data_IF_305012776537
#
_entry.id   IF_305012776537
#
_cell.length_a   1.000
_cell.length_b   1.000
_cell.length_c   1.000
_cell.angle_alpha   90.00
_cell.angle_beta   90.00
_cell.angle_gamma   90.00
#
_symmetry.space_group_name_H-M   'P 1'
#
loop_
_entity.id
_entity.type
_entity.pdbx_description
1 polymer ?
#
# COMPACT_ATOMS: atom_id res chain seq x y z
N UNK A 1 -6.13 -4.82 -61.08
CA UNK A 1 -5.56 -5.62 -59.80
C UNK A 1 -5.78 -6.80 -59.69
N UNK A 2 -5.64 -7.63 -59.52
CA UNK A 2 -5.59 -9.15 -59.48
C UNK A 2 -6.50 -9.00 -57.70
N UNK A 3 -7.33 -9.47 -57.16
CA UNK A 3 -7.64 -9.52 -55.52
C UNK A 3 -7.38 -10.27 -54.77
N UNK A 4 -6.67 -10.68 -55.06
CA UNK A 4 -5.64 -12.16 -54.33
C UNK A 4 -4.16 -11.12 -54.26
N UNK A 5 -4.20 -10.52 -54.84
CA UNK A 5 -2.91 -9.64 -54.54
C UNK A 5 -3.10 -8.38 -53.39
N UNK A 6 -4.33 -8.09 -53.45
CA UNK A 6 -4.92 -7.31 -52.46
C UNK A 6 -4.94 -7.86 -51.29
N UNK A 7 -5.74 -9.27 -51.06
CA UNK A 7 -6.02 -10.00 -50.19
C UNK A 7 -4.79 -10.26 -49.24
N UNK A 8 -3.42 -10.57 -50.05
CA UNK A 8 -1.49 -11.28 -50.09
C UNK A 8 -1.69 -9.75 -49.11
N UNK A 9 -1.46 -8.55 -49.55
CA UNK A 9 -0.61 -7.42 -49.46
C UNK A 9 -1.41 -6.73 -47.56
N UNK A 10 -2.51 -6.84 -47.32
CA UNK A 10 -3.87 -6.92 -46.35
C UNK A 10 -2.90 -7.99 -45.05
N UNK A 11 -3.07 -9.35 -45.62
CA UNK A 11 -2.28 -10.23 -44.35
C UNK A 11 -0.88 -10.08 -44.37
N UNK A 12 0.08 -9.06 -45.01
CA UNK A 12 1.42 -9.18 -44.68
C UNK A 12 1.33 -8.10 -43.77
N UNK A 13 0.34 -6.70 -43.95
CA UNK A 13 0.70 -5.54 -43.00
C UNK A 13 -0.21 -5.79 -41.72
N UNK A 14 -1.21 -7.30 -41.59
CA UNK A 14 -1.32 -7.64 -40.22
C UNK A 14 -0.54 -8.63 -39.31
N UNK A 15 0.18 -9.23 -40.38
CA UNK A 15 1.54 -9.72 -39.55
C UNK A 15 2.41 -9.08 -39.40
N UNK A 16 3.03 -8.03 -39.76
CA UNK A 16 3.64 -6.94 -39.40
C UNK A 16 3.07 -5.92 -38.32
N UNK A 17 1.97 -5.67 -38.17
CA UNK A 17 1.42 -5.50 -36.86
C UNK A 17 1.58 -6.19 -35.57
N UNK A 18 1.18 -7.20 -35.85
CA UNK A 18 0.59 -7.87 -34.74
C UNK A 18 2.35 -8.60 -34.08
N UNK A 19 3.43 -8.71 -35.31
CA UNK A 19 4.83 -8.67 -34.99
C UNK A 19 4.85 -7.39 -34.40
N UNK A 20 4.60 -6.53 -34.68
CA UNK A 20 5.13 -4.96 -33.81
C UNK A 20 4.26 -4.93 -32.65
N UNK A 21 3.50 -5.35 -32.32
CA UNK A 21 2.45 -5.33 -31.09
C UNK A 21 3.56 -6.36 -29.88
N UNK A 22 3.49 -7.65 -30.52
CA UNK A 22 4.36 -9.17 -29.90
C UNK A 22 5.37 -7.85 -29.57
N UNK A 23 6.24 -7.58 -30.14
CA UNK A 23 7.39 -7.23 -29.70
C UNK A 23 7.44 -5.99 -28.72
N UNK A 24 6.77 -4.85 -29.00
CA UNK A 24 6.55 -3.87 -28.39
C UNK A 24 5.87 -4.41 -26.79
N UNK A 25 4.82 -5.36 -26.28
CA UNK A 25 4.29 -5.71 -25.46
C UNK A 25 5.04 -6.43 -24.44
N UNK A 26 6.80 -7.45 -25.47
CA UNK A 26 8.02 -7.94 -24.68
C UNK A 26 8.77 -6.84 -24.20
N UNK A 27 8.70 -5.86 -24.64
CA UNK A 27 9.83 -4.74 -24.34
C UNK A 27 8.96 -4.38 -22.78
N UNK A 28 7.65 -3.75 -23.25
CA UNK A 28 7.41 -3.03 -21.47
C UNK A 28 7.10 -4.26 -20.96
N UNK A 29 6.99 -5.77 -21.16
CA UNK A 29 7.11 -6.59 -20.35
C UNK A 29 8.94 -6.86 -19.03
N UNK A 30 9.54 -6.37 -20.73
CA UNK A 30 10.83 -6.68 -19.50
C UNK A 30 11.21 -5.17 -19.05
N UNK A 31 11.03 -3.87 -18.84
CA UNK A 31 11.22 -2.96 -17.89
C UNK A 31 11.75 -3.39 -16.68
N UNK A 32 12.51 -3.07 -15.97
CA UNK A 32 13.51 -3.19 -14.90
C UNK A 32 12.09 -2.83 -14.02
N UNK A 33 11.70 -3.31 -13.24
CA UNK A 33 10.70 -3.00 -11.77
C UNK A 33 11.68 -2.08 -11.36
N UNK A 34 11.03 -0.84 -10.79
CA UNK A 34 11.31 0.51 -10.70
C UNK A 34 10.97 0.36 -9.04
N UNK A 35 11.25 0.28 -7.90
CA UNK A 35 10.62 0.62 -6.23
C UNK A 35 10.03 1.98 -6.62
N UNK A 36 8.92 1.70 -5.82
CA UNK A 36 8.66 3.43 -5.68
C UNK A 36 8.91 3.59 -4.09
N UNK A 37 9.28 4.82 -4.10
CA UNK A 37 9.34 4.92 -2.36
C UNK A 37 8.76 6.23 -1.91
N UNK A 38 8.70 6.32 -0.78
CA UNK A 38 7.83 7.51 -0.06
C UNK A 38 6.49 7.81 -0.92
N UNK A 39 6.13 9.08 -0.89
CA UNK A 39 4.84 9.47 -1.01
C UNK A 39 4.31 8.76 -2.83
N UNK A 40 5.31 8.31 -3.33
CA UNK A 40 4.88 7.67 -4.69
C UNK A 40 4.76 6.37 -4.53
N UNK A 41 5.20 5.69 -3.47
CA UNK A 41 4.11 4.46 -3.19
C UNK A 41 3.40 4.50 -2.58
N UNK A 42 2.94 5.45 -1.42
CA UNK A 42 1.11 5.69 -0.81
C UNK A 42 0.41 6.79 -2.10
N UNK A 43 0.86 7.17 -2.60
CA UNK A 43 -0.06 7.71 -3.80
C UNK A 43 -1.08 7.23 -4.05
N UNK A 44 -1.51 6.13 -4.32
CA UNK A 44 -2.77 5.69 -4.39
C UNK A 44 -3.44 5.07 -3.28
N UNK A 45 -3.09 4.08 -2.43
CA UNK A 45 -3.65 3.74 -1.03
C UNK A 45 -4.27 5.34 -0.82
N UNK A 46 -3.25 6.19 -0.51
CA UNK A 46 -3.85 7.70 0.05
C UNK A 46 -4.47 8.29 -0.58
N UNK A 47 -5.03 8.16 -1.93
CA UNK A 47 -6.19 8.91 -2.65
C UNK A 47 -7.58 7.97 -2.59
N UNK A 48 -7.26 6.57 -1.83
CA UNK A 48 -8.42 6.10 -2.05
C UNK A 48 -8.91 6.05 0.23
N UNK A 49 -7.77 6.35 0.91
CA UNK A 49 -8.32 6.53 2.02
C UNK A 49 -8.58 7.79 1.81
N UNK A 50 -8.33 9.06 1.71
CA UNK A 50 -9.07 10.60 1.27
C UNK A 50 -10.18 10.47 1.06
N UNK A 51 -10.76 9.53 -0.54
CA UNK A 51 -12.04 9.46 -1.03
C UNK A 51 -13.00 9.14 0.38
N UNK A 52 -12.77 7.96 0.99
CA UNK A 52 -13.36 7.08 1.99
C UNK A 52 -13.58 8.47 3.24
N UNK A 53 -12.65 8.86 3.70
CA UNK A 53 -12.86 9.87 4.79
C UNK A 53 -13.81 11.21 4.24
N UNK A 54 -13.80 11.51 2.89
CA UNK A 54 -14.39 12.77 2.35
C UNK A 54 -16.03 12.14 2.66
N UNK A 55 -16.19 10.76 2.07
CA UNK A 55 -17.81 10.37 2.30
C UNK A 55 -18.08 10.25 3.75
N UNK A 56 -17.63 9.71 4.10
CA UNK A 56 -17.89 9.53 5.94
C UNK A 56 -17.36 10.41 6.86
N UNK A 57 -17.34 11.47 6.52
CA UNK A 57 -16.35 12.55 7.47
C UNK A 57 -15.00 12.29 8.46
N UNK A 58 -14.57 11.21 7.96
CA UNK A 58 -13.24 10.62 8.71
C UNK A 58 -12.28 11.53 8.14
N UNK A 59 -11.07 11.63 9.35
CA UNK A 59 -9.37 12.16 9.11
C UNK A 59 -8.94 11.38 8.48
N UNK A 60 -7.82 11.90 7.77
CA UNK A 60 -6.49 11.16 7.07
C UNK A 60 -5.23 12.44 7.73
N UNK A 61 -4.33 11.06 8.34
CA UNK A 61 -3.00 11.77 9.04
C UNK A 61 -2.06 11.52 7.91
N UNK A 62 -1.39 12.46 6.86
CA UNK A 62 -0.46 12.04 6.08
C UNK A 62 0.68 13.38 6.26
N UNK A 63 1.91 12.63 6.02
CA UNK A 63 2.69 11.58 6.79
C UNK A 63 2.83 11.27 8.14
N UNK A 64 2.38 9.67 8.52
CA UNK A 64 2.04 9.34 9.42
C UNK A 64 3.69 9.02 10.64
N UNK A 65 4.41 9.83 10.68
CA UNK A 65 5.19 9.63 11.43
C UNK A 65 5.58 10.17 12.98
N UNK A 66 5.21 9.29 13.63
CA UNK A 66 5.36 9.51 15.20
C UNK A 66 6.58 9.35 15.85
N UNK A 67 6.62 10.55 16.43
CA UNK A 67 8.43 10.24 17.27
C UNK A 67 8.22 10.68 18.87
N UNK A 68 8.48 9.33 19.70
CA UNK A 68 8.71 9.93 21.09
C UNK A 68 9.56 9.13 21.94
N UNK A 69 10.69 10.01 22.76
CA UNK A 69 11.64 9.17 22.91
C UNK A 69 12.93 8.34 22.26
N UNK A 70 13.18 8.92 20.99
CA UNK A 70 13.68 8.31 20.07
C UNK A 70 13.53 7.25 19.13
N UNK A 71 11.98 6.71 19.93
CA UNK A 71 11.24 5.67 18.81
C UNK A 71 10.37 6.33 17.79
N UNK A 72 10.58 6.19 16.64
CA UNK A 72 9.65 6.76 15.82
C UNK A 72 8.94 5.58 14.78
N UNK A 73 7.98 6.07 14.10
CA UNK A 73 7.12 5.09 13.70
C UNK A 73 6.89 5.06 11.71
N UNK A 74 7.18 4.27 11.03
CA UNK A 74 7.04 4.10 9.63
C UNK A 74 5.72 4.02 8.88
N UNK A 75 5.21 4.50 9.33
CA UNK A 75 3.85 4.67 8.55
C UNK A 75 3.73 5.35 7.97
N UNK A 76 2.92 5.69 6.41
CA UNK A 76 2.70 6.68 5.51
C UNK A 76 1.42 7.07 5.84
N UNK A 77 0.46 6.88 6.59
CA UNK A 77 -0.86 7.21 6.48
C UNK A 77 -1.69 6.63 7.80
N UNK A 78 -2.36 7.79 8.38
CA UNK A 78 -3.39 6.91 9.35
C UNK A 78 -4.73 7.04 8.93
N UNK A 79 -5.82 6.52 8.58
CA UNK A 79 -6.90 6.55 8.28
C UNK A 79 -8.18 6.62 10.42
N UNK A 80 -8.46 7.87 10.27
CA UNK A 80 -9.09 7.73 11.93
C UNK A 80 -10.63 8.23 11.26
N UNK A 81 -11.04 6.80 11.52
CA UNK A 81 -12.96 7.14 12.06
C UNK A 81 -13.96 6.57 12.75
N UNK A 82 -15.04 7.01 12.82
CA UNK A 82 -15.64 5.99 13.79
C UNK A 82 -15.73 4.69 14.36
N UNK A 83 -14.65 4.02 13.57
CA UNK A 83 -14.36 2.59 13.50
C UNK A 83 -13.03 2.71 14.71
N UNK A 84 -12.61 3.87 14.95
CA UNK A 84 -10.99 3.47 15.24
C UNK A 84 -10.01 3.90 14.26
N UNK A 85 -8.59 3.57 13.85
CA UNK A 85 -7.44 3.61 13.30
C UNK A 85 -7.21 2.79 12.41
N UNK A 86 -7.17 3.27 11.45
CA UNK A 86 -6.44 2.34 10.07
C UNK A 86 -5.30 3.10 9.94
N UNK A 87 -3.93 1.99 10.41
CA UNK A 87 -2.46 2.54 10.22
C UNK A 87 -2.09 1.88 9.00
N UNK A 88 -1.61 2.54 8.27
CA UNK A 88 -1.59 1.80 6.97
C UNK A 88 0.35 2.44 6.35
N UNK A 89 1.32 1.07 6.14
CA UNK A 89 2.41 1.01 5.37
C UNK A 89 1.74 0.52 4.33
N UNK A 90 2.84 1.66 3.32
CA UNK A 90 2.62 1.25 1.59
C UNK A 90 4.44 0.34 1.41
N UNK A 91 4.19 -0.80 0.62
CA UNK A 91 6.06 -1.26 0.12
C UNK A 91 5.70 -0.89 -1.21
N UNK A 92 6.76 -0.11 -1.36
CA UNK A 92 6.82 -0.50 -2.93
C UNK A 92 7.28 -1.09 -3.90
N UNK A 93 8.58 -2.13 -3.18
CA UNK A 93 9.52 -2.90 -3.83
C UNK A 93 8.42 -3.57 -5.48
N UNK A 94 8.96 -3.82 -6.26
CA UNK A 94 8.89 -4.52 -7.32
C UNK A 94 9.93 -6.01 -7.28
N UNK A 95 9.65 -6.57 -8.68
CA UNK A 95 9.76 -7.79 -8.66
C UNK A 95 9.56 -9.04 -7.59
N UNK A 96 9.56 -10.03 -7.36
CA UNK A 96 9.36 -11.26 -7.05
C UNK A 96 9.30 -10.81 -5.08
N UNK A 97 8.55 -11.14 -4.37
CA UNK A 97 8.39 -10.77 -3.03
C UNK A 97 8.46 -12.16 -2.67
N UNK A 98 8.93 -12.70 -1.62
CA UNK A 98 9.34 -13.79 -0.44
C UNK A 98 9.00 -13.81 0.55
N UNK A 99 8.35 -14.70 1.35
CA UNK A 99 8.11 -13.97 2.91
C UNK A 99 7.06 -14.81 3.86
N UNK A 100 6.74 -14.86 4.93
CA UNK A 100 5.91 -15.40 5.55
C UNK A 100 5.65 -14.13 7.02
N UNK A 101 4.17 -14.68 7.31
CA UNK A 101 4.24 -13.50 8.31
C UNK A 101 5.18 -13.96 9.71
N UNK A 102 5.33 -15.08 10.02
CA UNK A 102 6.52 -15.82 11.07
C UNK A 102 7.85 -14.94 10.62
N UNK A 103 8.11 -15.36 9.36
CA UNK A 103 9.79 -14.32 8.64
C UNK A 103 10.15 -13.06 9.21
N UNK A 104 11.23 -12.81 10.25
CA UNK A 104 11.80 -11.63 10.70
C UNK A 104 12.23 -10.62 9.31
N UNK A 105 12.62 -11.47 8.55
CA UNK A 105 13.05 -10.68 6.73
C UNK A 105 12.58 -11.25 5.95
N UNK A 106 12.47 -10.63 4.69
CA UNK A 106 11.64 -11.20 3.79
C UNK A 106 12.61 -10.79 2.53
N UNK A 107 12.62 -11.61 1.58
CA UNK A 107 13.25 -11.40 0.31
C UNK A 107 12.63 -10.79 -0.87
N UNK A 108 13.49 -10.17 -1.54
CA UNK A 108 12.98 -9.44 -2.93
C UNK A 108 13.92 -10.04 -4.06
N UNK A 109 13.44 -10.24 -5.07
CA UNK A 109 14.32 -10.96 -6.17
C UNK A 109 13.60 -9.64 -7.27
N UNK A 110 15.17 -9.34 -7.36
CA UNK A 110 14.64 -8.34 -9.17
C UNK A 110 15.93 -8.62 -9.95
N UNK A 111 15.71 -9.33 -11.20
CA UNK A 111 16.37 -9.81 -12.41
C UNK A 111 17.47 -10.91 -10.86
N UNK A 112 18.52 -10.87 -11.31
CA UNK A 112 19.47 -11.83 -10.33
C UNK A 112 20.06 -11.24 -9.16
N UNK A 113 19.37 -10.18 -8.49
CA UNK A 113 19.81 -9.28 -7.22
C UNK A 113 18.74 -9.38 -6.30
N UNK A 114 19.43 -9.99 -5.35
CA UNK A 114 18.63 -10.88 -4.30
C UNK A 114 18.87 -9.59 -2.93
N UNK A 115 18.17 -8.79 -2.31
CA UNK A 115 18.12 -8.14 -1.00
C UNK A 115 16.91 -9.00 -0.53
N UNK A 116 17.63 -8.50 0.79
CA UNK A 116 16.86 -8.79 2.26
C UNK A 116 16.21 -7.78 2.82
N UNK A 117 14.69 -7.63 3.41
CA UNK A 117 14.43 -6.28 3.84
C UNK A 117 13.57 -6.78 5.24
N UNK A 118 13.24 -5.71 6.04
CA UNK A 118 12.57 -6.20 7.26
C UNK A 118 11.18 -6.88 7.17
N UNK A 119 10.27 -7.45 7.49
CA UNK A 119 8.80 -7.71 7.60
C UNK A 119 8.11 -7.00 7.60
N UNK A 120 7.19 -5.89 6.89
CA UNK A 120 6.70 -4.86 6.55
C UNK A 120 5.57 -5.33 8.08
N UNK A 121 4.96 -6.28 7.65
CA UNK A 121 3.79 -6.30 8.89
C UNK A 121 4.28 -6.24 10.09
N UNK A 122 5.36 -7.13 10.56
CA UNK A 122 6.06 -6.92 12.00
C UNK A 122 6.44 -5.51 12.14
N UNK A 123 6.97 -4.96 11.09
CA UNK A 123 7.06 -3.29 11.57
C UNK A 123 6.36 -2.55 12.01
N UNK A 124 5.24 -3.21 10.94
CA UNK A 124 3.45 -1.88 11.09
C UNK A 124 2.78 -2.40 12.23
N UNK A 125 2.79 -3.35 12.99
CA UNK A 125 2.69 -3.83 13.90
C UNK A 125 3.22 -3.02 15.07
N UNK A 126 4.57 -2.85 15.34
CA UNK A 126 5.29 -2.73 16.09
C UNK A 126 5.04 -1.22 16.01
N UNK A 127 4.94 -0.60 14.64
CA UNK A 127 4.31 1.00 15.00
C UNK A 127 3.32 1.36 15.28
N UNK A 128 2.01 0.65 15.42
CA UNK A 128 0.46 0.60 15.84
C UNK A 128 1.10 0.99 18.05
N UNK A 129 1.74 0.13 18.37
CA UNK A 129 2.25 0.22 19.88
C UNK A 129 2.63 1.71 19.79
N UNK A 130 3.45 2.21 19.20
CA UNK A 130 3.32 3.99 19.74
C UNK A 130 1.96 4.78 19.11
N UNK A 131 1.59 4.34 18.49
CA UNK A 131 0.37 4.59 18.02
C UNK A 131 -0.72 4.89 19.34
N UNK A 132 -0.87 3.98 19.64
CA UNK A 132 -1.82 3.56 21.09
C UNK A 132 -1.04 3.93 22.01
N UNK A 133 0.25 3.87 22.39
CA UNK A 133 0.83 4.91 23.36
C UNK A 133 -0.01 6.48 22.90
N UNK A 134 0.28 6.87 22.12
CA UNK A 134 -0.37 8.06 22.11
C UNK A 134 -2.08 8.60 22.48
N UNK A 135 -2.86 7.37 21.82
CA UNK A 135 -4.04 7.08 22.55
C UNK A 135 -3.79 7.53 23.87
N UNK A 136 -3.66 6.52 24.29
CA UNK A 136 -3.01 5.99 26.02
C UNK A 136 -2.93 7.40 26.96
N UNK A 137 -1.72 7.79 26.35
CA UNK A 137 -1.67 9.29 26.93
C UNK A 137 -2.85 10.52 26.97
N UNK A 138 -3.78 10.10 26.02
CA UNK A 138 -4.49 11.00 25.61
C UNK A 138 -6.07 10.96 26.19
N UNK A 139 -5.69 9.32 27.01
CA UNK A 139 -6.72 8.74 28.26
C UNK A 139 -7.88 8.33 26.78
N UNK A 140 -7.43 7.74 25.75
CA UNK A 140 -8.54 6.82 24.70
C UNK A 140 -7.97 5.52 24.47
N UNK A 141 -8.52 5.06 25.64
CA UNK A 141 -8.01 3.33 25.96
C UNK A 141 -8.59 2.42 24.94
N UNK A 142 -9.42 2.85 24.41
CA UNK A 142 -10.24 2.07 24.20
C UNK A 142 -10.68 1.86 22.64
N UNK A 143 -10.05 2.84 21.79
CA UNK A 143 -9.95 3.40 20.58
C UNK A 143 -9.47 1.81 19.93
N UNK A 144 -9.94 1.38 19.06
CA UNK A 144 -9.68 0.24 18.09
C UNK A 144 -8.50 0.56 17.09
N UNK A 145 -6.85 0.35 16.95
CA UNK A 145 -5.99 0.06 16.37
C UNK A 145 -5.79 -1.04 15.22
N UNK A 146 -5.59 -0.84 14.23
CA UNK A 146 -5.37 -1.99 12.86
C UNK A 146 -4.21 -1.35 12.15
N UNK A 147 -3.37 -2.29 12.07
CA UNK A 147 -2.43 -1.73 10.45
C UNK A 147 -2.57 -2.91 9.52
N UNK A 148 -2.75 -2.22 8.24
CA UNK A 148 -2.31 -3.24 7.61
C UNK A 148 -1.06 -2.40 6.42
N UNK A 149 -0.59 -3.81 5.45
CA UNK A 149 0.51 -3.66 4.38
C UNK A 149 0.07 -3.17 2.94
N UNK A 150 0.72 -2.35 2.18
CA UNK A 150 -0.49 -2.59 0.87
C UNK A 150 0.84 -2.37 -0.11
N UNK A 151 1.30 -3.67 -0.66
CA UNK A 151 2.36 -3.61 -1.82
C UNK A 151 1.57 -2.65 -3.03
N UNK A 152 2.32 -1.73 -3.42
CA UNK A 152 1.77 -0.76 -3.83
C UNK A 152 2.52 -0.99 -5.51
N UNK A 153 3.33 -1.50 -5.83
CA UNK A 153 3.90 -1.42 -7.06
C UNK A 153 3.29 -2.38 -8.04
N UNK A 154 3.07 -2.63 -9.37
CA UNK A 154 2.36 -3.39 -10.02
C UNK A 154 3.13 -4.62 -10.49
N UNK A 155 4.31 -3.98 -10.80
CA UNK A 155 5.18 -5.13 -11.11
C UNK A 155 6.16 -6.01 -9.55
N UNK A 156 5.26 -6.18 -8.71
CA UNK A 156 5.64 -6.88 -7.73
C UNK A 156 4.77 -8.26 -8.08
N UNK A 157 5.39 -9.01 -7.97
CA UNK A 157 5.13 -10.85 -7.45
C UNK A 157 4.80 -11.07 -6.67
N UNK A 158 4.01 -11.12 -5.90
CA UNK A 158 3.58 -11.66 -4.55
C UNK A 158 3.67 -12.89 -4.37
N UNK A 159 4.69 -14.03 -3.61
CA UNK A 159 4.76 -15.41 -3.53
C UNK A 159 5.19 -15.50 -1.92
N UNK A 160 3.71 -14.72 -1.56
CA UNK A 160 3.36 -15.03 -0.36
C UNK A 160 1.87 -15.44 0.35
N UNK A 161 1.93 -16.29 1.07
CA UNK A 161 0.93 -17.12 1.19
C UNK A 161 -0.42 -15.96 1.55
N UNK A 162 -1.60 -16.41 1.69
CA UNK A 162 -2.65 -15.28 1.38
C UNK A 162 -3.21 -14.95 2.67
N UNK A 163 -3.11 -15.90 3.60
CA UNK A 163 -2.96 -15.94 5.44
C UNK A 163 -2.02 -14.68 5.89
N UNK A 164 -1.10 -13.82 5.15
CA UNK A 164 0.05 -13.77 5.54
C UNK A 164 -0.52 -11.90 6.35
N UNK A 165 -2.02 -11.76 5.69
CA UNK A 165 -2.45 -10.56 5.84
C UNK A 165 -1.93 -9.28 5.06
N UNK A 166 -1.51 -9.09 3.86
CA UNK A 166 -1.17 -7.50 3.38
C UNK A 166 -1.70 -8.04 1.74
N UNK A 167 -2.12 -6.72 1.34
CA UNK A 167 -2.68 -6.01 0.42
C UNK A 167 -2.31 -6.01 -0.51
N UNK A 168 -3.01 -5.97 -1.56
CA UNK A 168 -2.38 -5.22 -3.22
C UNK A 168 -3.49 -3.38 -2.91
N UNK A 169 -2.99 -2.78 -4.15
CA UNK A 169 -3.73 -1.29 -3.91
C UNK A 169 -5.19 -1.71 -4.26
N UNK A 170 -5.59 -3.16 -5.10
CA UNK A 170 -6.96 -3.60 -5.38
C UNK A 170 -7.61 -4.28 -4.14
N UNK A 171 -6.87 -4.77 -3.51
CA UNK A 171 -7.26 -5.45 -2.40
C UNK A 171 -7.41 -4.46 -1.18
N UNK A 172 -6.92 -3.49 -0.90
CA UNK A 172 -6.71 -2.69 -0.57
C UNK A 172 -8.57 -1.42 -0.17
N UNK A 173 -8.33 -1.22 -1.62
CA UNK A 173 -9.83 -0.53 -1.65
C UNK A 173 -10.66 -1.18 -1.02
N UNK A 174 -11.19 -2.88 -1.76
CA UNK A 174 -12.31 -3.35 -1.25
C UNK A 174 -12.22 -3.47 0.05
N UNK A 175 -11.08 -3.63 0.94
CA UNK A 175 -10.88 -3.62 2.23
C UNK A 175 -11.66 -2.03 3.13
N UNK A 176 -11.24 -1.42 2.32
CA UNK A 176 -12.13 0.24 2.82
C UNK A 176 -13.63 -0.32 2.84
N UNK A 177 -14.21 -1.01 1.36
CA UNK A 177 -15.53 -0.92 1.59
C UNK A 177 -16.43 -1.98 2.06
N UNK A 178 -15.56 -2.17 3.11
CA UNK A 178 -15.95 -3.59 4.49
C UNK A 178 -17.08 -2.92 5.18
N UNK A 179 -18.01 -3.33 5.64
CA UNK A 179 -18.47 -2.78 6.58
C UNK A 179 -18.42 -2.51 7.98
N UNK A 180 -17.10 -3.01 8.22
CA UNK A 180 -16.13 -2.79 9.87
C UNK A 180 -15.88 -1.36 9.78
N UNK A 181 -15.46 -1.06 8.54
CA UNK A 181 -14.81 0.41 8.15
C UNK A 181 -15.82 1.89 8.15
N UNK A 182 -17.19 1.01 8.28
CA UNK A 182 -18.45 2.02 8.26
C UNK A 182 -19.39 1.44 9.07
N UNK A 183 -19.03 1.03 9.99
CA UNK A 183 -19.64 0.58 11.46
C UNK A 183 -18.79 1.76 12.48
N UNK A 184 -20.47 1.99 13.18
CA UNK A 184 -19.96 3.21 14.27
C UNK A 184 -19.74 2.94 15.69
N UNK A 185 -18.68 2.55 16.04
CA UNK A 185 -17.89 2.44 17.56
C UNK A 185 -17.91 3.14 18.67
N UNK A 186 -18.44 4.58 18.47
CA UNK A 186 -18.11 5.61 19.00
C UNK A 186 -16.86 6.40 19.23
N UNK A 187 -16.09 6.50 18.05
CA UNK A 187 -14.84 6.78 18.10
C UNK A 187 -15.12 8.07 17.98
N UNK A 188 -14.78 9.60 18.62
CA UNK A 188 -14.37 10.54 18.62
C UNK A 188 -13.36 11.14 17.85
N UNK A 189 -13.41 11.60 16.51
CA UNK A 189 -12.25 11.27 15.41
C UNK A 189 -11.48 12.53 15.73
N UNK A 190 -12.48 13.86 15.87
CA UNK A 190 -11.48 14.67 16.18
C UNK A 190 -10.80 14.90 17.68
N UNK A 191 -11.00 14.21 18.34
CA UNK A 191 -10.17 14.29 19.60
C UNK A 191 -8.92 12.88 19.60
N UNK A 192 -9.33 11.94 18.58
CA UNK A 192 -8.79 10.63 18.41
C UNK A 192 -7.56 11.08 17.20
N UNK A 193 -8.08 12.03 16.76
CA UNK A 193 -6.87 12.71 15.44
C UNK A 193 -6.17 13.38 16.21
N UNK A 194 -6.58 14.56 17.07
CA UNK A 194 -5.38 15.65 17.89
C UNK A 194 -4.74 14.65 18.44
N UNK A 195 -4.66 13.32 19.30
CA UNK A 195 -3.76 12.42 20.27
C UNK A 195 -2.98 12.42 19.35
N UNK A 196 -3.50 11.89 18.51
CA UNK A 196 -1.95 11.22 17.71
C UNK A 196 -1.27 12.33 17.05
N UNK A 197 -1.89 13.31 16.37
CA UNK A 197 -1.15 14.85 15.81
C UNK A 197 -0.08 15.26 16.74
N UNK A 198 -0.63 15.07 18.64
CA UNK A 198 0.52 15.59 19.42
C UNK A 198 1.69 14.96 19.34
N UNK A 199 1.88 13.27 18.52
CA UNK A 199 3.08 12.96 17.98
C UNK A 199 3.44 12.76 16.98
N UNK A 200 3.31 14.00 16.11
CA UNK A 200 3.98 13.91 14.70
C UNK A 200 4.99 14.50 14.80
N UNK A 201 6.15 13.93 14.05
CA UNK A 201 7.31 14.96 13.99
C UNK A 201 7.44 15.64 13.38
N UNK A 202 7.89 17.02 14.21
CA UNK A 202 7.49 18.54 13.20
C UNK A 202 8.48 18.13 12.17
N UNK A 203 7.74 18.74 10.82
CA UNK A 203 8.37 18.73 9.59
C UNK A 203 10.05 19.61 9.59
N UNK A 204 11.06 19.04 9.43
CA UNK A 204 12.07 20.25 9.34
C UNK A 204 12.12 20.90 7.77
#
# INVERSE_FOLDING_TARGET
MEPTSVVLTLLAIAALVFLYLFTFKREVLQRKPKDLQGQAAAKKPLAAARRMAAMNQYEVIAPAVLEKNGAQTDLDFILVGTFGLLCVKCVGLGGEIYGSAGDAMWLQVCDEKRKSFENPLRRAERDTRLVRDALFSAKLKNVPVEAVVVFTNRAAQLALPRSTGHYTVKEFRALLDKSKYTQDKRVDISKTAGAVRAWLKEAE
#
